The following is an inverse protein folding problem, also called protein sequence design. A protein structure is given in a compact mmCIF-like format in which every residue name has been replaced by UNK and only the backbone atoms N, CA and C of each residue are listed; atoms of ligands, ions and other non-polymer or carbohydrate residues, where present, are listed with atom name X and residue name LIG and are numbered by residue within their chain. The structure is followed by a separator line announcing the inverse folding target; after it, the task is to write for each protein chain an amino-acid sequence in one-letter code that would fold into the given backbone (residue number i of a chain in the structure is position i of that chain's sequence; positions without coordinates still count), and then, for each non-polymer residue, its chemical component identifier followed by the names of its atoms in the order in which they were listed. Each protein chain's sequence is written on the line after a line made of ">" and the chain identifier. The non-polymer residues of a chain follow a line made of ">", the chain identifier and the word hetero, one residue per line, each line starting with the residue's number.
data_IF_132938121700
#
_entry.id   IF_132938121700
#
_cell.length_a   1.000
_cell.length_b   1.000
_cell.length_c   1.000
_cell.angle_alpha   90.00
_cell.angle_beta   90.00
_cell.angle_gamma   90.00
#
_symmetry.space_group_name_H-M   'P 1'
#
loop_
_entity.id
_entity.type
_entity.pdbx_description
1 polymer ?
#
# COMPACT_ATOMS: atom_id res chain seq x y z
N UNK A 1 -28.96 22.33 -26.06
CA UNK A 1 -27.56 23.31 -25.61
C UNK A 1 -27.57 21.79 -24.53
N UNK A 2 -26.49 21.38 -24.28
CA UNK A 2 -26.75 19.95 -23.40
C UNK A 2 -25.33 20.63 -21.83
N UNK A 3 -26.35 20.00 -20.77
CA UNK A 3 -25.51 20.69 -19.38
C UNK A 3 -24.72 19.46 -19.05
N UNK A 4 -23.79 18.72 -19.42
CA UNK A 4 -23.15 18.00 -18.65
C UNK A 4 -23.16 17.82 -16.92
N UNK A 5 -23.74 17.26 -16.56
CA UNK A 5 -23.60 17.27 -14.78
C UNK A 5 -22.00 16.82 -14.17
N UNK A 6 -21.56 16.96 -13.21
CA UNK A 6 -20.12 17.09 -13.18
C UNK A 6 -20.83 15.68 -11.95
N UNK A 7 -19.90 14.47 -12.63
CA UNK A 7 -19.30 13.20 -11.85
C UNK A 7 -17.88 13.76 -10.81
N UNK A 8 -18.54 14.67 -10.21
CA UNK A 8 -16.76 15.53 -9.91
C UNK A 8 -16.78 15.52 -8.24
N UNK A 9 -18.05 15.24 -7.29
CA UNK A 9 -17.67 15.28 -6.29
C UNK A 9 -17.84 13.62 -5.19
N UNK A 10 -19.06 13.35 -5.43
CA UNK A 10 -18.60 12.33 -4.81
C UNK A 10 -17.15 10.95 -4.94
N UNK A 11 -16.16 10.91 -6.19
CA UNK A 11 -15.08 10.67 -5.49
C UNK A 11 -14.17 11.27 -4.75
N UNK A 12 -14.05 12.13 -4.31
CA UNK A 12 -13.48 12.82 -3.05
C UNK A 12 -14.43 12.44 -1.83
N UNK A 13 -15.21 12.43 -1.79
CA UNK A 13 -15.73 11.52 -0.45
C UNK A 13 -15.62 10.43 -0.14
N UNK A 14 -14.91 9.61 -1.17
CA UNK A 14 -14.85 8.03 -0.76
C UNK A 14 -13.34 8.10 -0.67
N UNK A 15 -12.59 8.80 -1.66
CA UNK A 15 -10.69 9.04 -1.01
C UNK A 15 -10.95 9.02 0.01
N UNK A 16 -10.98 10.34 0.67
CA UNK A 16 -10.92 10.46 2.43
C UNK A 16 -11.41 9.60 2.90
N UNK A 17 -12.00 8.71 3.20
CA UNK A 17 -12.43 7.60 3.81
C UNK A 17 -11.06 6.00 3.07
N UNK A 18 -10.62 6.32 2.66
CA UNK A 18 -9.80 5.42 2.54
C UNK A 18 -8.37 5.91 3.06
N UNK A 19 -8.14 6.77 3.06
CA UNK A 19 -6.76 7.17 3.86
C UNK A 19 -6.68 7.98 4.92
N UNK A 20 -7.27 6.52 6.19
CA UNK A 20 -7.25 7.21 7.34
C UNK A 20 -6.38 5.65 7.57
N UNK A 21 -5.11 6.05 7.91
CA UNK A 21 -4.34 4.54 9.09
C UNK A 21 -4.64 4.17 9.90
N UNK A 22 -4.26 2.55 10.26
CA UNK A 22 -4.41 2.61 11.70
C UNK A 22 -5.93 1.25 11.99
N UNK A 23 -5.76 0.35 11.96
CA UNK A 23 -7.01 -0.48 12.94
C UNK A 23 -6.86 -0.42 14.47
N UNK A 24 -6.92 0.76 15.01
CA UNK A 24 -7.42 0.46 16.12
C UNK A 24 -9.19 0.58 16.01
N UNK A 25 -9.36 -0.85 16.87
CA UNK A 25 -11.21 -0.85 17.70
C UNK A 25 -11.32 0.33 18.65
N UNK A 26 -11.95 0.97 17.19
CA UNK A 26 -12.87 2.40 18.00
C UNK A 26 -14.14 1.96 16.98
N UNK A 27 -14.65 1.72 18.27
CA UNK A 27 -16.20 1.38 18.23
C UNK A 27 -16.61 2.56 16.89
N UNK A 28 -17.55 1.59 15.54
CA UNK A 28 -17.48 2.46 14.80
C UNK A 28 -19.40 2.79 14.91
N UNK A 29 -19.37 3.94 15.63
CA UNK A 29 -20.75 4.62 16.17
C UNK A 29 -21.87 4.61 15.08
N UNK A 30 -21.16 4.36 13.79
CA UNK A 30 -22.24 4.64 12.58
C UNK A 30 -22.83 3.10 11.60
N UNK A 31 -21.95 2.14 12.27
CA UNK A 31 -22.05 1.05 12.28
C UNK A 31 -23.53 0.36 13.03
N UNK A 32 -23.68 1.01 14.33
CA UNK A 32 -24.79 0.66 15.56
C UNK A 32 -25.82 0.65 15.03
N UNK A 33 -26.82 -0.86 14.88
CA UNK A 33 -28.04 -0.96 14.25
C UNK A 33 -28.10 -1.69 13.14
N UNK A 34 -26.55 -1.85 12.64
CA UNK A 34 -27.02 -2.91 11.21
C UNK A 34 -26.48 -4.54 11.49
N UNK A 35 -26.64 -5.12 12.15
CA UNK A 35 -26.10 -6.60 12.04
C UNK A 35 -24.96 -6.55 11.30
N UNK A 36 -25.68 -6.55 9.92
CA UNK A 36 -24.98 -7.34 8.63
C UNK A 36 -23.61 -6.27 8.49
N UNK A 37 -24.07 -5.14 8.31
CA UNK A 37 -22.15 -4.20 8.75
C UNK A 37 -21.24 -4.31 9.08
N UNK A 38 -21.72 -4.70 10.95
CA UNK A 38 -20.77 -5.25 11.61
C UNK A 38 -20.02 -6.54 11.53
N UNK A 39 -20.72 -7.76 11.20
CA UNK A 39 -19.57 -8.72 10.87
C UNK A 39 -19.39 -8.76 9.55
N UNK A 40 -19.86 -8.18 8.15
CA UNK A 40 -18.94 -7.49 7.23
C UNK A 40 -17.25 -6.70 7.57
N UNK A 41 -17.80 -5.81 8.60
CA UNK A 41 -16.02 -5.39 9.33
C UNK A 41 -15.76 -6.26 9.59
N UNK A 42 -16.29 -6.76 11.12
CA UNK A 42 -15.56 -7.52 11.92
C UNK A 42 -14.72 -8.63 10.66
N UNK A 43 -15.62 -9.17 9.55
CA UNK A 43 -14.09 -10.36 8.89
C UNK A 43 -13.37 -9.34 8.20
N UNK A 44 -13.84 -8.25 7.55
CA UNK A 44 -12.59 -7.35 7.23
C UNK A 44 -11.31 -7.36 7.81
N UNK A 45 -11.70 -6.83 9.12
CA UNK A 45 -10.52 -6.33 10.27
C UNK A 45 -9.66 -7.57 10.41
N UNK A 46 -10.39 -8.72 11.08
CA UNK A 46 -9.68 -10.18 11.21
C UNK A 46 -8.53 -10.33 9.93
N UNK A 47 -9.61 -10.34 8.74
CA UNK A 47 -8.68 -10.96 7.44
C UNK A 47 -7.27 -9.91 7.26
N UNK A 48 -7.62 -8.60 7.49
CA UNK A 48 -6.70 -7.50 7.34
C UNK A 48 -5.20 -8.11 8.49
N UNK A 49 -5.62 -7.97 10.08
CA UNK A 49 -4.54 -8.48 10.85
C UNK A 49 -3.97 -9.65 10.85
N UNK A 50 -4.74 -10.39 10.20
CA UNK A 50 -3.96 -12.34 9.85
C UNK A 50 -3.02 -11.67 8.36
N UNK A 51 -3.40 -11.04 7.22
CA UNK A 51 -2.51 -10.72 6.48
C UNK A 51 -1.66 -9.79 6.88
N UNK A 52 -1.59 -8.77 7.97
CA UNK A 52 -0.47 -8.02 8.42
C UNK A 52 0.78 -8.81 9.07
N UNK A 53 0.00 -9.70 9.83
CA UNK A 53 0.76 -10.91 10.56
C UNK A 53 1.85 -11.44 9.92
N UNK A 54 1.19 -12.09 8.69
CA UNK A 54 1.83 -12.83 8.07
C UNK A 54 3.11 -12.52 6.76
N UNK A 55 2.66 -11.09 6.90
CA UNK A 55 3.50 -10.05 6.35
C UNK A 55 4.77 -9.71 7.04
N UNK A 56 4.77 -9.48 8.10
CA UNK A 56 5.50 -8.86 9.06
C UNK A 56 6.66 -9.76 9.18
N UNK A 57 7.05 -10.57 8.69
CA UNK A 57 7.93 -11.48 8.72
C UNK A 57 8.67 -11.77 7.34
N UNK A 58 8.00 -11.33 6.19
CA UNK A 58 8.39 -11.58 4.76
C UNK A 58 9.53 -10.81 3.83
N UNK A 59 10.48 -10.85 3.97
CA UNK A 59 11.38 -10.44 2.84
C UNK A 59 10.81 -10.95 1.32
N UNK A 60 10.73 -9.77 0.77
CA UNK A 60 10.67 -9.85 -0.73
C UNK A 60 11.67 -9.21 -1.59
N UNK A 61 12.03 -10.32 -2.48
CA UNK A 61 13.44 -10.15 -3.73
C UNK A 61 12.71 -9.05 -4.86
N UNK A 62 13.45 -7.74 -4.82
CA UNK A 62 12.93 -6.76 -5.74
C UNK A 62 14.26 -6.54 -7.04
N UNK A 63 13.96 -6.96 -8.21
CA UNK A 63 15.02 -6.82 -9.18
C UNK A 63 14.86 -5.65 -10.20
N UNK A 64 15.92 -4.38 -9.80
CA UNK A 64 15.65 -3.55 -10.25
C UNK A 64 16.74 -2.99 -11.64
N UNK A 65 16.16 -3.06 -12.89
CA UNK A 65 16.99 -2.28 -13.72
C UNK A 65 17.48 -0.89 -13.57
N UNK A 66 18.82 -0.98 -13.72
CA UNK A 66 19.98 -0.14 -13.78
C UNK A 66 20.26 0.29 -14.95
N UNK A 67 20.91 1.21 -15.61
CA UNK A 67 21.61 1.76 -16.92
C UNK A 67 21.50 3.39 -16.35
N UNK A 68 22.74 3.78 -16.36
CA UNK A 68 23.03 5.14 -16.46
C UNK A 68 23.83 6.00 -17.61
N UNK A 69 23.58 6.60 -17.95
CA UNK A 69 23.90 7.44 -19.59
C UNK A 69 25.46 7.86 -19.70
N UNK A 70 26.21 8.19 -18.46
CA UNK A 70 27.55 8.74 -17.88
C UNK A 70 28.47 7.11 -18.19
N UNK A 71 28.14 6.11 -18.27
CA UNK A 71 28.89 5.40 -18.61
C UNK A 71 27.97 4.06 -19.92
N UNK A 72 28.07 4.61 -20.71
CA UNK A 72 27.39 3.88 -22.14
C UNK A 72 28.12 2.44 -22.33
N UNK A 73 29.40 2.33 -22.33
CA UNK A 73 29.81 0.91 -22.46
C UNK A 73 29.24 -0.19 -21.14
N UNK A 74 28.78 0.58 -20.14
CA UNK A 74 28.16 -0.49 -19.03
C UNK A 74 26.78 -1.36 -19.71
N UNK A 75 26.56 -2.22 -20.02
CA UNK A 75 25.19 -2.91 -19.74
C UNK A 75 24.32 -2.94 -19.12
N UNK A 76 23.07 -2.75 -19.18
CA UNK A 76 21.77 -2.83 -18.54
C UNK A 76 22.20 -3.71 -17.87
N UNK A 77 21.73 -3.95 -16.26
CA UNK A 77 21.88 -5.27 -15.73
C UNK A 77 20.74 -4.73 -14.86
N UNK A 78 19.98 -6.23 -13.93
CA UNK A 78 19.33 -6.46 -12.83
C UNK A 78 19.73 -6.34 -11.65
N UNK A 79 19.83 -5.98 -10.49
CA UNK A 79 20.21 -5.71 -9.24
C UNK A 79 19.24 -6.26 -8.49
N UNK A 80 19.18 -7.14 -7.94
CA UNK A 80 18.77 -7.48 -6.59
C UNK A 80 18.34 -7.11 -5.37
N UNK A 81 17.68 -6.72 -4.75
CA UNK A 81 17.38 -5.80 -3.17
C UNK A 81 16.53 -6.73 -2.76
N UNK A 82 17.09 -7.05 -1.62
CA UNK A 82 16.06 -7.66 -0.11
C UNK A 82 15.44 -6.98 0.47
N UNK A 83 13.99 -6.50 -0.01
CA UNK A 83 13.53 -5.80 1.18
C UNK A 83 12.28 -6.58 2.26
N UNK A 84 12.30 -5.65 3.10
CA UNK A 84 11.35 -6.26 4.96
C UNK A 84 10.21 -5.63 4.56
N UNK A 85 9.28 -6.30 3.91
CA UNK A 85 7.53 -5.57 3.84
C UNK A 85 7.22 -5.04 5.17
N UNK A 86 7.14 -5.73 6.51
CA UNK A 86 7.20 -5.07 7.51
C UNK A 86 7.37 -3.65 8.08
N UNK A 87 8.43 -2.97 7.71
CA UNK A 87 8.79 -1.96 7.62
C UNK A 87 8.32 -0.76 6.32
N UNK A 88 7.94 -1.48 5.45
CA UNK A 88 7.37 -0.60 3.72
C UNK A 88 6.20 -0.57 3.97
N UNK A 89 5.53 0.56 3.45
CA UNK A 89 4.63 0.17 3.18
C UNK A 89 4.01 -0.16 2.19
N UNK A 90 2.45 -0.48 1.73
CA UNK A 90 2.22 -1.62 1.12
C UNK A 90 2.21 -1.27 -0.31
N UNK A 91 2.82 -0.39 -0.74
CA UNK A 91 2.98 0.10 -2.33
C UNK A 91 4.22 -0.26 -3.06
N UNK A 92 4.53 -0.37 -3.68
CA UNK A 92 6.01 -0.96 -4.69
C UNK A 92 7.03 0.38 -4.65
N UNK A 93 5.96 1.88 -4.75
CA UNK A 93 6.61 2.86 -4.36
C UNK A 93 7.97 3.07 -2.96
N UNK A 94 6.77 2.49 -2.14
CA UNK A 94 7.61 2.70 -1.01
C UNK A 94 9.26 2.02 -0.50
N UNK A 95 8.75 0.77 -1.35
CA UNK A 95 9.94 -0.02 -1.27
C UNK A 95 11.46 0.40 -2.34
N UNK A 96 11.19 1.11 -2.94
CA UNK A 96 11.88 1.95 -4.13
C UNK A 96 12.48 3.21 -3.32
N UNK A 97 11.66 3.87 -2.71
CA UNK A 97 12.31 4.71 -1.83
C UNK A 97 12.80 4.26 -0.91
N UNK A 98 13.01 3.14 -0.11
CA UNK A 98 13.69 2.28 0.89
C UNK A 98 14.98 2.12 0.05
N UNK A 99 14.99 1.28 -1.13
CA UNK A 99 15.83 0.75 -1.73
C UNK A 99 17.07 2.16 -1.85
N UNK A 100 16.50 3.20 -2.25
CA UNK A 100 17.32 4.76 -2.95
C UNK A 100 17.63 5.34 -1.45
N UNK A 101 17.12 5.16 -0.19
CA UNK A 101 17.14 5.82 1.25
C UNK A 101 18.54 5.26 1.39
N UNK A 102 19.16 3.97 1.09
CA UNK A 102 20.50 3.29 1.69
C UNK A 102 20.47 2.47 3.03
N UNK A 103 19.11 1.90 3.56
CA UNK A 103 18.98 1.56 5.04
C UNK A 103 19.01 0.27 4.41
N UNK A 104 18.90 -0.95 2.73
CA UNK A 104 19.30 -1.67 3.31
C UNK A 104 20.44 -2.37 2.46
N UNK A 105 20.81 -3.83 2.77
CA UNK A 105 21.81 -4.30 1.81
C UNK A 105 21.64 -4.85 0.59
N UNK A 106 22.90 -5.15 -0.45
CA UNK A 106 22.54 -5.21 -1.87
C UNK A 106 23.10 -7.01 -1.52
#
# INVERSE_FOLDING_TARGET
>A
MSKRRSVGEGYKKVASLLNKTSPKKENLPILEGHPAAQEHAEAVVESQDNLKESIKALKKEFKVYRWSRENPNLKPFLQSYFVDLSICGPMVLDALQKIKAGTMQA
#
